data_IF_195499222307
#
_entry.id   IF_195499222307
#
_cell.length_a   1.000
_cell.length_b   1.000
_cell.length_c   1.000
_cell.angle_alpha   90.00
_cell.angle_beta   90.00
_cell.angle_gamma   90.00
#
_symmetry.space_group_name_H-M   'P 1'
#
loop_
_entity.id
_entity.type
_entity.pdbx_description
1 polymer ?
#
# COMPACT_ATOMS: atom_id res chain seq x y z
N UNK A 1 11.12 -11.21 -45.09
CA UNK A 1 12.64 -11.63 -44.58
C UNK A 1 11.60 -11.68 -42.99
N UNK A 2 12.07 -12.80 -42.31
CA UNK A 2 11.11 -13.23 -41.04
C UNK A 2 12.03 -13.09 -40.12
N UNK A 3 12.01 -11.82 -38.92
CA UNK A 3 12.98 -11.77 -37.72
C UNK A 3 12.66 -12.34 -36.72
N UNK A 4 13.81 -13.44 -36.71
CA UNK A 4 13.73 -14.57 -35.49
C UNK A 4 13.42 -13.46 -34.49
N UNK A 5 12.30 -13.69 -33.84
CA UNK A 5 12.12 -13.61 -32.29
C UNK A 5 12.59 -14.95 -31.09
N UNK A 6 13.12 -15.72 -31.80
CA UNK A 6 13.30 -16.93 -30.51
C UNK A 6 14.65 -16.50 -30.09
N UNK A 7 15.53 -15.57 -30.04
CA UNK A 7 16.38 -15.18 -29.24
C UNK A 7 16.96 -14.18 -28.23
N UNK A 8 15.12 -13.85 -27.47
CA UNK A 8 15.77 -12.93 -26.15
C UNK A 8 15.25 -13.78 -25.03
N UNK A 9 16.31 -14.47 -24.70
CA UNK A 9 15.87 -15.49 -23.29
C UNK A 9 16.52 -14.17 -22.42
N UNK A 10 15.12 -13.46 -22.04
CA UNK A 10 15.93 -12.86 -21.13
C UNK A 10 16.16 -13.74 -19.68
N UNK A 11 16.91 -13.36 -18.78
CA UNK A 11 17.54 -13.80 -17.55
C UNK A 11 16.09 -13.56 -16.69
N UNK A 12 15.55 -14.59 -16.35
CA UNK A 12 14.31 -14.27 -15.27
C UNK A 12 15.02 -13.71 -13.93
N UNK A 13 15.90 -13.50 -13.47
CA UNK A 13 16.58 -13.23 -12.40
C UNK A 13 16.93 -11.54 -12.48
N UNK A 14 17.09 -11.24 -13.78
CA UNK A 14 17.91 -10.04 -14.33
C UNK A 14 16.24 -9.40 -14.45
N UNK A 15 15.26 -10.01 -15.10
CA UNK A 15 13.73 -9.07 -14.93
C UNK A 15 13.48 -8.42 -13.60
N UNK A 16 13.58 -9.86 -12.37
CA UNK A 16 12.79 -9.74 -11.05
C UNK A 16 13.46 -8.84 -10.47
N UNK A 17 14.85 -8.23 -10.83
CA UNK A 17 15.80 -7.65 -10.41
C UNK A 17 15.84 -5.81 -10.86
N UNK A 18 15.28 -5.92 -12.07
CA UNK A 18 14.68 -4.53 -12.59
C UNK A 18 13.70 -4.35 -11.85
N UNK A 19 12.43 -5.02 -12.12
CA UNK A 19 10.82 -4.78 -12.19
C UNK A 19 11.07 -4.33 -10.48
N UNK A 20 11.48 -5.08 -9.37
CA UNK A 20 12.04 -4.96 -7.96
C UNK A 20 12.59 -3.46 -7.34
N UNK A 21 13.68 -2.69 -8.42
CA UNK A 21 14.06 -1.57 -8.08
C UNK A 21 13.19 -0.49 -8.55
N UNK A 22 12.40 -0.65 -9.75
CA UNK A 22 11.28 0.43 -10.69
C UNK A 22 9.98 0.52 -9.53
N UNK A 23 9.95 -0.74 -9.11
CA UNK A 23 8.89 -0.68 -7.92
C UNK A 23 8.90 0.11 -6.86
N UNK A 24 10.36 -0.45 -6.38
CA UNK A 24 11.26 0.26 -4.55
C UNK A 24 11.06 2.35 -5.58
N UNK A 25 11.68 2.45 -6.50
CA UNK A 25 12.00 3.60 -6.65
C UNK A 25 10.84 4.29 -7.12
N UNK A 26 9.97 3.44 -7.57
CA UNK A 26 8.20 4.70 -7.59
C UNK A 26 7.45 4.28 -6.11
N UNK A 27 7.71 3.65 -5.38
CA UNK A 27 6.94 3.78 -3.90
C UNK A 27 8.27 4.91 -3.19
N UNK A 28 9.24 4.83 -3.06
CA UNK A 28 10.19 5.77 -2.40
C UNK A 28 9.43 7.43 -3.28
N UNK A 29 9.47 7.35 -4.45
CA UNK A 29 9.19 8.99 -4.99
C UNK A 29 7.73 8.91 -4.68
N UNK A 30 6.75 8.39 -4.45
CA UNK A 30 5.56 8.17 -3.59
C UNK A 30 5.72 8.66 -2.44
N UNK A 31 6.19 8.10 -1.47
CA UNK A 31 6.35 8.63 -0.14
C UNK A 31 6.81 10.51 -0.27
N UNK A 32 7.81 10.61 -0.91
CA UNK A 32 9.02 11.97 -0.95
C UNK A 32 7.52 12.75 -1.35
N UNK A 33 7.09 12.87 -2.48
CA UNK A 33 5.81 13.32 -3.18
C UNK A 33 4.80 13.76 -2.10
N UNK A 34 4.28 12.55 -1.84
CA UNK A 34 3.05 12.89 -0.08
C UNK A 34 3.38 13.40 0.63
N UNK A 35 4.53 13.33 1.14
CA UNK A 35 5.18 14.48 2.57
C UNK A 35 5.40 15.55 2.39
N UNK A 36 5.68 15.94 0.88
CA UNK A 36 5.39 17.27 0.19
C UNK A 36 3.99 17.59 0.37
N UNK A 37 3.47 17.39 -0.41
CA UNK A 37 2.40 17.33 -0.16
C UNK A 37 1.32 17.58 0.46
N UNK A 38 1.50 16.63 2.18
CA UNK A 38 1.35 16.98 3.26
C UNK A 38 1.58 18.13 3.72
N UNK A 39 2.70 18.23 3.51
CA UNK A 39 3.15 19.46 4.14
C UNK A 39 2.90 20.73 3.78
N UNK A 40 2.75 20.96 2.52
CA UNK A 40 2.23 22.37 1.38
C UNK A 40 0.57 22.35 1.74
N UNK A 41 -0.08 21.48 1.84
CA UNK A 41 -2.06 21.35 2.68
C UNK A 41 -1.79 21.70 3.85
N UNK A 42 -1.18 21.12 4.27
CA UNK A 42 -1.14 21.39 6.57
C UNK A 42 -0.75 23.05 6.35
N UNK A 43 0.43 23.17 5.49
CA UNK A 43 0.80 25.07 5.66
C UNK A 43 -0.24 25.94 5.51
N UNK A 44 -0.75 25.72 4.42
CA UNK A 44 -1.85 26.77 3.63
C UNK A 44 -3.14 26.48 4.24
N UNK A 45 -3.78 25.30 4.66
CA UNK A 45 -4.89 25.21 5.57
C UNK A 45 -5.08 25.62 6.72
N UNK A 46 -3.69 26.15 7.46
CA UNK A 46 -3.69 26.60 8.87
C UNK A 46 -3.53 27.97 8.73
N UNK A 47 -3.50 28.39 7.09
CA UNK A 47 -3.24 30.08 7.14
C UNK A 47 -4.80 30.36 6.68
N UNK A 48 -5.47 29.41 6.14
CA UNK A 48 -7.07 29.63 5.08
C UNK A 48 -8.47 29.01 5.54
N UNK A 49 -8.23 27.56 6.04
CA UNK A 49 -9.09 26.61 6.52
C UNK A 49 -10.02 26.90 7.84
N UNK A 50 -9.02 27.24 8.71
CA UNK A 50 -9.30 26.70 10.54
C UNK A 50 -8.84 25.09 10.65
N UNK A 51 -8.79 25.32 12.00
CA UNK A 51 -8.11 24.52 12.79
C UNK A 51 -8.95 23.11 12.54
N UNK A 52 -10.34 23.07 12.34
CA UNK A 52 -10.90 21.86 11.99
C UNK A 52 -10.70 21.29 10.31
N UNK A 53 -10.57 21.76 9.60
CA UNK A 53 -10.22 21.29 8.51
C UNK A 53 -8.63 20.83 8.22
N UNK A 54 -7.79 21.61 8.80
CA UNK A 54 -6.45 21.24 9.46
C UNK A 54 -5.93 19.46 9.54
N UNK A 55 -7.13 19.37 11.02
CA UNK A 55 -7.21 17.86 11.65
C UNK A 55 -7.34 16.76 10.79
N UNK A 56 -8.85 17.35 9.95
CA UNK A 56 -8.93 16.28 8.64
C UNK A 56 -8.13 15.91 7.78
N UNK A 57 -7.77 16.80 7.13
CA UNK A 57 -6.38 16.30 6.38
C UNK A 57 -5.42 16.19 7.02
N UNK A 58 -4.94 16.64 7.66
CA UNK A 58 -3.56 15.83 8.43
C UNK A 58 -3.36 14.44 8.65
N UNK A 59 -4.67 14.24 9.59
CA UNK A 59 -5.18 12.79 9.50
C UNK A 59 -5.04 12.12 8.08
N UNK A 60 -6.08 12.04 7.27
CA UNK A 60 -5.61 11.73 5.90
C UNK A 60 -4.84 11.57 5.10
N UNK A 61 -3.85 12.25 5.45
CA UNK A 61 -2.40 12.52 4.53
C UNK A 61 -0.99 11.43 5.47
N UNK A 62 -1.40 11.92 6.75
CA UNK A 62 -0.64 10.74 7.47
C UNK A 62 -0.77 9.30 7.65
N UNK A 63 -1.87 8.95 7.47
CA UNK A 63 -2.80 7.67 7.23
C UNK A 63 -2.21 7.05 5.96
N UNK A 64 -2.01 7.80 4.66
CA UNK A 64 -1.51 7.85 3.32
C UNK A 64 0.18 7.24 3.65
N UNK A 65 0.85 8.12 4.19
CA UNK A 65 2.33 8.05 4.37
C UNK A 65 2.33 6.72 5.49
N UNK A 66 1.46 6.29 6.20
CA UNK A 66 1.74 5.08 6.79
C UNK A 66 1.71 3.98 5.84
N UNK A 67 0.27 3.52 4.92
CA UNK A 67 0.26 2.92 3.48
C UNK A 67 1.31 2.69 3.01
N UNK A 68 1.93 3.20 2.85
CA UNK A 68 2.87 3.95 1.67
C UNK A 68 4.62 3.49 2.54
N UNK A 69 4.62 3.06 3.37
CA UNK A 69 5.80 2.87 3.91
C UNK A 69 5.34 1.17 4.55
N UNK A 70 4.07 0.76 4.59
CA UNK A 70 4.12 -0.56 4.34
C UNK A 70 4.36 -1.08 2.90
N UNK A 71 3.78 -0.22 2.34
CA UNK A 71 4.01 -1.17 0.73
C UNK A 71 5.82 -0.92 0.90
N UNK A 72 6.05 -0.02 1.46
CA UNK A 72 8.21 -0.22 0.57
C UNK A 72 8.50 -1.37 1.56
N UNK A 73 7.80 -1.92 2.64
CA UNK A 73 8.33 -2.64 3.90
C UNK A 73 7.95 -4.29 2.93
N UNK A 74 7.00 -4.30 2.77
CA UNK A 74 6.63 -5.13 1.87
C UNK A 74 7.76 -5.30 0.56
N UNK A 75 7.49 -4.95 -0.03
CA UNK A 75 8.71 -4.61 -0.97
C UNK A 75 10.13 -4.94 -0.85
N UNK A 76 10.71 -4.18 -0.01
CA UNK A 76 11.50 -4.55 0.71
C UNK A 76 12.05 -6.17 0.87
N UNK A 77 11.16 -6.45 1.74
CA UNK A 77 11.17 -7.97 2.01
C UNK A 77 10.94 -8.97 1.42
N UNK A 78 9.90 -8.53 -0.17
CA UNK A 78 10.30 -9.55 -0.92
C UNK A 78 11.48 -9.21 -1.93
N UNK A 79 12.30 -8.40 -1.91
CA UNK A 79 13.29 -8.11 -2.88
C UNK A 79 14.69 -8.82 -2.12
N UNK A 80 14.48 -9.09 -0.71
CA UNK A 80 15.35 -9.95 0.25
C UNK A 80 15.17 -11.02 0.19
N UNK A 81 13.92 -11.96 -0.52
CA UNK A 81 14.27 -13.17 -0.72
C UNK A 81 13.14 -13.74 0.80
N UNK A 82 12.76 -13.32 1.60
CA UNK A 82 12.22 -13.35 2.83
C UNK A 82 10.96 -14.40 2.38
N UNK A 83 10.57 -15.35 2.42
CA UNK A 83 9.81 -16.11 1.64
C UNK A 83 8.45 -16.41 1.67
N UNK A 84 7.85 -14.77 2.39
CA UNK A 84 6.29 -14.16 2.80
C UNK A 84 6.01 -13.51 2.08
N UNK A 85 6.03 -13.71 0.50
CA UNK A 85 5.45 -12.51 -0.35
C UNK A 85 3.95 -12.47 -0.71
N UNK A 86 3.54 -13.00 -0.41
CA UNK A 86 1.99 -13.14 -0.55
C UNK A 86 1.49 -12.61 0.37
N UNK A 87 1.70 -12.64 1.91
CA UNK A 87 1.88 -12.39 2.97
C UNK A 87 1.75 -10.97 3.47
N UNK A 88 3.04 -10.06 3.17
CA UNK A 88 2.82 -8.79 2.90
C UNK A 88 1.81 -7.78 2.27
N UNK A 89 1.91 -8.58 0.62
CA UNK A 89 0.76 -7.88 0.22
C UNK A 89 -0.81 -7.76 0.31
N UNK A 90 -1.28 -8.91 1.34
CA UNK A 90 -2.26 -9.21 1.92
C UNK A 90 -2.33 -7.86 3.42
N UNK A 91 -1.38 -8.09 3.97
CA UNK A 91 -1.09 -6.54 5.26
C UNK A 91 -1.17 -5.55 4.83
N UNK A 92 -0.19 -5.14 3.22
CA UNK A 92 -0.79 -4.02 2.60
C UNK A 92 -1.67 -3.53 2.17
N UNK A 93 -2.40 -4.71 2.01
CA UNK A 93 -3.94 -4.60 1.53
C UNK A 93 -5.24 -4.22 2.55
N UNK A 94 -4.82 -4.64 3.56
CA UNK A 94 -5.57 -4.77 4.98
C UNK A 94 -5.56 -3.31 4.83
N UNK A 95 -4.37 -2.74 5.32
CA UNK A 95 -4.08 -1.52 5.77
C UNK A 95 -4.55 -0.68 5.23
N UNK A 96 -4.52 -0.55 3.72
CA UNK A 96 -5.00 0.49 2.69
C UNK A 96 -6.71 0.35 2.85
N UNK A 97 -7.31 -0.94 3.19
CA UNK A 97 -8.48 -0.90 3.76
C UNK A 97 -9.23 0.14 4.91
N UNK A 98 -8.31 -0.31 5.74
CA UNK A 98 -8.64 -0.29 7.26
C UNK A 98 -8.59 1.23 7.45
N UNK A 99 -7.02 1.82 6.34
CA UNK A 99 -7.13 3.49 6.00
C UNK A 99 -8.47 4.27 5.68
N UNK A 100 -9.08 3.54 4.67
CA UNK A 100 -10.45 4.18 4.16
C UNK A 100 -11.83 4.09 4.98
N UNK A 101 -11.68 2.91 6.13
CA UNK A 101 -12.74 2.94 7.01
C UNK A 101 -12.65 4.31 8.09
N UNK A 102 -11.06 4.05 8.36
CA UNK A 102 -10.94 5.47 9.27
C UNK A 102 -10.93 6.38 8.87
N UNK A 103 -10.84 6.77 7.71
CA UNK A 103 -11.44 8.76 6.52
C UNK A 103 -12.80 8.67 6.61
N UNK A 104 -13.59 7.20 6.52
CA UNK A 104 -14.65 7.88 6.33
C UNK A 104 -15.52 7.58 7.61
N UNK A 105 -14.87 7.52 8.88
CA UNK A 105 -15.16 7.44 10.26
C UNK A 105 -15.06 8.44 10.21
N UNK A 106 -13.92 9.60 10.58
CA UNK A 106 -13.42 10.71 10.44
C UNK A 106 -14.24 11.32 10.14
N UNK A 107 -14.38 11.89 8.93
CA UNK A 107 -15.65 12.40 7.64
C UNK A 107 -17.10 11.99 7.84
N UNK A 108 -17.45 11.52 9.10
CA UNK A 108 -18.74 11.39 9.61
C UNK A 108 -19.19 10.51 8.54
N UNK A 109 -19.19 9.92 7.67
CA UNK A 109 -20.02 9.37 6.57
C UNK A 109 -20.79 8.13 7.39
N UNK A 110 -22.51 8.11 7.40
CA UNK A 110 -23.04 7.58 8.66
C UNK A 110 -23.26 6.41 7.30
N UNK A 111 -22.87 6.01 6.10
CA UNK A 111 -23.62 5.31 5.32
C UNK A 111 -23.35 4.01 5.51
N UNK A 112 -23.96 3.13 6.39
CA UNK A 112 -23.31 1.75 6.42
C UNK A 112 -23.34 0.64 5.84
N UNK A 113 -23.64 0.89 4.31
CA UNK A 113 -23.13 -0.22 3.01
C UNK A 113 -21.96 0.43 2.66
N UNK A 114 -21.08 1.50 3.16
CA UNK A 114 -19.74 1.34 2.75
C UNK A 114 -18.65 1.20 3.59
N UNK A 115 -19.29 1.26 4.59
CA UNK A 115 -18.44 0.38 5.83
C UNK A 115 -18.31 -0.99 6.01
N UNK A 116 -19.79 -1.49 5.94
CA UNK A 116 -19.92 -2.83 5.87
C UNK A 116 -19.15 -3.60 4.67
N UNK A 117 -19.24 -3.01 3.35
CA UNK A 117 -18.24 -3.30 2.04
C UNK A 117 -16.98 -3.37 2.58
N UNK A 118 -16.14 -2.26 3.05
CA UNK A 118 -14.88 -2.08 3.65
C UNK A 118 -14.56 -3.68 4.65
N UNK A 119 -15.14 -3.50 5.62
CA UNK A 119 -15.40 -4.34 6.48
C UNK A 119 -15.20 -5.90 5.97
N UNK A 120 -16.27 -6.20 5.02
CA UNK A 120 -16.25 -7.63 4.06
C UNK A 120 -15.03 -7.84 3.56
N UNK A 121 -14.40 -6.76 3.05
CA UNK A 121 -13.07 -6.97 2.78
C UNK A 121 -11.81 -7.57 3.13
N UNK A 122 -11.96 -6.35 4.31
CA UNK A 122 -10.84 -6.61 5.66
C UNK A 122 -11.24 -8.03 6.18
N UNK A 123 -12.62 -8.79 6.49
CA UNK A 123 -12.20 -9.99 6.40
C UNK A 123 -11.96 -10.56 5.53
N UNK A 124 -11.84 -10.78 4.57
CA UNK A 124 -11.58 -11.70 3.59
C UNK A 124 -10.45 -11.99 3.18
N UNK A 125 -9.57 -10.76 3.28
CA UNK A 125 -8.01 -10.32 3.39
C UNK A 125 -7.22 -10.92 4.41
N UNK A 126 -7.75 -11.23 5.76
CA UNK A 126 -7.57 -11.47 7.05
C UNK A 126 -7.54 -13.12 6.87
N UNK A 127 -9.06 -13.41 6.29
CA UNK A 127 -8.71 -14.95 6.02
C UNK A 127 -8.18 -15.52 5.37
N UNK A 128 -7.64 -14.64 4.40
CA UNK A 128 -6.31 -15.25 3.29
C UNK A 128 -4.82 -14.99 3.72
N UNK A 129 -5.08 -14.13 4.61
CA UNK A 129 -4.03 -14.12 5.67
C UNK A 129 -3.75 -15.16 6.68
N UNK A 130 -4.71 -15.27 7.05
CA UNK A 130 -4.37 -16.80 8.18
C UNK A 130 -4.28 -18.06 7.15
N UNK A 131 -5.06 -18.33 5.83
CA UNK A 131 -4.36 -19.36 5.13
C UNK A 131 -3.15 -19.65 4.50
N UNK A 132 -2.80 -18.34 4.04
CA UNK A 132 -1.60 -18.27 3.93
C UNK A 132 -0.51 -18.29 4.79
N UNK A 133 -0.65 -17.94 6.24
CA UNK A 133 0.56 -17.95 7.44
C UNK A 133 0.27 -19.92 7.16
N UNK A 134 -0.79 -20.39 7.37
CA UNK A 134 -0.88 -21.42 7.54
C UNK A 134 0.17 -22.64 6.74
N UNK A 135 0.25 -21.66 5.05
CA UNK A 135 0.91 -22.59 4.14
C UNK A 135 2.28 -22.28 4.15
N UNK A 136 2.21 -21.53 4.65
CA UNK A 136 4.24 -21.12 5.14
C UNK A 136 4.73 -21.86 6.01
N UNK A 137 3.40 -21.80 7.19
CA UNK A 137 4.20 -22.40 8.33
C UNK A 137 4.43 -23.99 8.47
N UNK A 138 3.65 -24.63 7.11
CA UNK A 138 3.69 -25.95 6.57
C UNK A 138 4.15 -26.73 5.73
N UNK A 139 5.23 -26.23 5.71
CA UNK A 139 6.32 -26.33 4.58
C UNK A 139 7.57 -26.39 5.59
N UNK A 140 7.96 -26.38 6.76
CA UNK A 140 8.83 -26.57 7.33
C UNK A 140 8.97 -28.25 7.43
#
# INVERSE_FOLDING_TARGET
>A
MKVPFDKIKFDDKLLFKIIGIVVRALVVFAIIVQIGITIFFTAFAAITVGVTALVSTAIEDALLIIVLLEIYLAIEDYLSGKGRTASYVIDASISFVVREILIDVFNGITTNSTLLVLAGIVAILSFSRFLTSKAESGKA
#
